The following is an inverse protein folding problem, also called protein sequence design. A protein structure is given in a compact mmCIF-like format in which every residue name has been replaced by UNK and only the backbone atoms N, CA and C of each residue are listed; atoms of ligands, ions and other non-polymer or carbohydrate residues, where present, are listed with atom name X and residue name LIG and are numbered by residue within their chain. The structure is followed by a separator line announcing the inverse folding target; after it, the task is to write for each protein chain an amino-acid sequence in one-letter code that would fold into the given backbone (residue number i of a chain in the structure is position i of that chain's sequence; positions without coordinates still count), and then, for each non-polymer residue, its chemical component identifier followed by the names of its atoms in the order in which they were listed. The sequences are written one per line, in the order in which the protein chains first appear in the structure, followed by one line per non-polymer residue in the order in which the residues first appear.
data_IF_936734332707
#
_entry.id   IF_936734332707
#
_cell.length_a   1.000
_cell.length_b   1.000
_cell.length_c   1.000
_cell.angle_alpha   90.00
_cell.angle_beta   90.00
_cell.angle_gamma   90.00
#
_symmetry.space_group_name_H-M   'P 1'
#
loop_
_entity.id
_entity.type
_entity.pdbx_description
1 polymer ?
#
# COMPACT_ATOMS: atom_id res chain seq x y z
N UNK A 1 14.71 -6.09 -5.09
CA UNK A 1 15.81 -5.61 -4.05
C UNK A 1 14.62 -4.79 -3.49
N UNK A 2 14.45 -4.73 -2.24
CA UNK A 2 13.96 -3.48 -1.28
C UNK A 2 14.77 -2.70 -0.81
N UNK A 3 14.78 -1.31 -0.83
CA UNK A 3 15.82 -0.74 -0.29
C UNK A 3 15.29 0.45 0.69
N UNK A 4 15.60 0.24 2.07
CA UNK A 4 14.98 1.10 2.63
C UNK A 4 15.30 2.90 2.88
N UNK A 5 14.17 3.74 2.46
CA UNK A 5 14.42 4.91 2.02
C UNK A 5 15.30 5.73 3.32
N UNK A 6 15.19 5.39 4.55
CA UNK A 6 15.11 5.67 5.73
C UNK A 6 13.41 6.08 6.29
N UNK A 7 12.69 5.87 5.65
CA UNK A 7 10.85 5.85 6.22
C UNK A 7 10.32 4.27 5.80
N UNK A 8 10.24 4.21 4.49
CA UNK A 8 10.12 2.87 4.22
C UNK A 8 10.82 1.99 3.04
N UNK A 9 10.23 0.70 3.01
CA UNK A 9 10.76 -0.36 1.98
C UNK A 9 10.47 0.28 0.70
N UNK A 10 11.36 0.42 -0.25
CA UNK A 10 10.31 0.85 -1.87
C UNK A 10 11.36 0.09 -3.18
N UNK A 11 10.28 -0.93 -3.76
CA UNK A 11 11.40 -1.91 -4.79
C UNK A 11 11.70 -0.93 -5.79
N UNK A 12 13.44 -1.81 -6.14
CA UNK A 12 14.31 -0.74 -6.79
C UNK A 12 13.89 -1.73 -8.28
N UNK A 13 12.89 -0.84 -8.85
CA UNK A 13 12.40 -1.53 -10.35
C UNK A 13 13.46 -1.24 -11.17
N UNK A 14 13.91 -2.09 -11.47
CA UNK A 14 15.57 -1.88 -12.66
C UNK A 14 16.94 -1.85 -11.81
N UNK A 15 16.51 -2.34 -10.64
CA UNK A 15 18.10 -3.00 -9.93
C UNK A 15 19.07 -1.60 -9.54
N UNK A 16 18.75 -0.32 -10.29
CA UNK A 16 19.69 0.77 -10.23
C UNK A 16 20.24 1.51 -8.89
N UNK A 17 19.19 1.41 -7.95
CA UNK A 17 19.70 1.55 -6.15
C UNK A 17 20.56 0.88 -5.90
N UNK A 18 20.34 -0.84 -6.02
CA UNK A 18 21.30 -1.63 -5.30
C UNK A 18 22.60 -1.46 -6.08
N UNK A 19 22.30 -1.00 -7.39
CA UNK A 19 24.08 -0.98 -8.26
C UNK A 19 24.81 0.11 -7.87
N UNK A 20 23.82 1.38 -7.31
CA UNK A 20 24.78 2.59 -6.54
C UNK A 20 24.84 2.11 -5.38
N UNK A 21 24.50 1.09 -4.46
CA UNK A 21 25.44 0.73 -3.20
C UNK A 21 26.19 0.07 -3.42
N UNK A 22 26.37 -0.89 -4.64
CA UNK A 22 27.30 -2.03 -4.68
C UNK A 22 28.63 -1.47 -5.32
N UNK A 23 28.65 0.06 -6.10
CA UNK A 23 29.68 1.22 -6.31
C UNK A 23 29.95 1.87 -4.93
N UNK A 24 28.65 2.60 -4.08
CA UNK A 24 29.00 3.14 -3.39
C UNK A 24 30.53 2.17 -1.70
N UNK A 25 30.13 0.83 -2.18
CA UNK A 25 30.75 -0.04 -1.28
C UNK A 25 31.98 -0.20 -2.00
N UNK A 26 32.43 -0.47 -3.19
CA UNK A 26 33.66 -0.21 -3.92
C UNK A 26 34.02 0.91 -3.04
N UNK A 27 33.52 1.83 -3.77
CA UNK A 27 34.10 3.08 -3.59
C UNK A 27 34.76 3.64 -2.39
N UNK A 28 34.25 2.97 -1.00
CA UNK A 28 34.69 3.21 0.70
C UNK A 28 35.98 2.09 0.70
N UNK A 29 36.35 1.11 0.09
CA UNK A 29 37.31 0.70 -0.03
C UNK A 29 38.66 1.26 -0.09
N UNK A 30 38.61 2.06 -1.06
CA UNK A 30 39.15 3.44 -1.64
C UNK A 30 39.42 4.53 -0.38
N UNK A 31 38.43 4.43 0.65
CA UNK A 31 38.67 5.44 1.83
C UNK A 31 39.50 4.70 2.87
N UNK A 32 38.71 3.36 3.02
CA UNK A 32 39.46 2.89 4.00
C UNK A 32 41.04 2.83 3.52
N UNK A 33 41.70 2.52 2.42
CA UNK A 33 42.92 2.69 2.14
C UNK A 33 43.68 3.56 2.01
N UNK A 34 42.61 4.40 2.13
CA UNK A 34 43.77 6.05 2.23
C UNK A 34 43.69 6.08 3.93
N UNK A 35 43.32 5.90 4.61
CA UNK A 35 43.24 5.55 6.31
C UNK A 35 44.24 4.37 6.36
N UNK A 36 44.59 3.70 5.71
CA UNK A 36 45.46 2.41 6.06
C UNK A 36 46.89 3.08 6.44
N UNK A 37 47.53 2.83 7.28
CA UNK A 37 48.73 3.32 7.97
C UNK A 37 50.49 2.46 7.41
N UNK A 38 49.78 0.76 6.64
CA UNK A 38 51.00 -0.19 6.48
C UNK A 38 50.96 -0.28 4.74
N UNK A 39 51.43 -0.41 4.55
CA UNK A 39 52.15 0.68 3.12
C UNK A 39 51.59 -0.53 1.91
N UNK A 40 52.19 -2.21 2.53
CA UNK A 40 51.57 -2.74 2.14
C UNK A 40 50.08 -3.67 1.84
N UNK A 41 49.40 -3.57 2.93
CA UNK A 41 48.22 -3.37 3.35
C UNK A 41 47.16 -2.39 2.02
N UNK A 42 47.70 -1.01 2.28
CA UNK A 42 47.10 -0.06 1.37
C UNK A 42 47.42 -0.48 0.13
N UNK A 43 48.27 -0.82 -0.50
CA UNK A 43 48.34 -1.74 -1.92
C UNK A 43 47.76 -2.39 -2.16
N UNK A 44 47.49 -3.38 -1.45
CA UNK A 44 46.49 -4.48 -1.57
C UNK A 44 45.20 -4.01 -1.70
N UNK A 45 44.67 -3.37 -0.91
CA UNK A 45 42.69 -2.36 -0.69
C UNK A 45 42.43 -1.67 -1.86
N UNK A 46 43.73 -1.21 -2.48
CA UNK A 46 43.61 -0.18 -3.95
C UNK A 46 43.37 -1.07 -4.76
N UNK A 47 44.13 -2.31 -5.17
CA UNK A 47 44.37 -3.13 -5.99
C UNK A 47 42.95 -4.23 -6.06
N UNK A 48 42.47 -4.60 -4.54
CA UNK A 48 41.32 -5.36 -4.43
C UNK A 48 40.12 -3.82 -5.07
N UNK A 49 40.32 -2.99 -4.43
CA UNK A 49 39.13 -1.99 -4.73
C UNK A 49 39.23 -1.82 -6.64
N UNK A 50 40.16 -1.64 -7.60
CA UNK A 50 39.98 -1.25 -8.77
C UNK A 50 39.33 -2.67 -9.41
N UNK A 51 40.02 -4.14 -8.69
CA UNK A 51 39.45 -5.18 -9.42
C UNK A 51 38.14 -5.63 -9.30
N UNK A 52 37.73 -4.84 -8.13
CA UNK A 52 35.97 -5.29 -7.68
C UNK A 52 34.99 -4.07 -8.70
N UNK A 53 35.76 -2.54 -9.10
CA UNK A 53 35.20 -2.01 -10.08
C UNK A 53 34.24 -2.36 -11.41
N UNK A 54 34.90 -3.79 -11.70
CA UNK A 54 34.47 -4.34 -13.14
C UNK A 54 33.03 -4.81 -13.03
N UNK A 55 32.39 -4.17 -13.76
CA UNK A 55 30.78 -4.78 -13.94
C UNK A 55 30.63 -5.77 -13.50
N UNK A 56 31.42 -7.22 -13.47
CA UNK A 56 31.17 -8.33 -13.64
C UNK A 56 31.25 -8.86 -12.04
N UNK A 57 32.10 -8.43 -11.36
CA UNK A 57 32.58 -8.48 -9.72
C UNK A 57 31.07 -7.17 -9.20
N UNK A 58 31.13 -6.72 -9.58
CA UNK A 58 30.08 -5.43 -9.33
C UNK A 58 28.81 -6.46 -8.94
N UNK A 59 27.96 -7.40 -9.91
CA UNK A 59 26.88 -7.61 -10.21
C UNK A 59 27.54 -9.39 -9.64
N UNK A 60 28.42 -9.78 -9.29
CA UNK A 60 28.45 -10.61 -8.26
C UNK A 60 28.70 -10.43 -7.08
N UNK A 61 29.32 -9.46 -6.58
CA UNK A 61 28.82 -8.68 -4.77
C UNK A 61 27.31 -8.45 -5.06
N UNK A 62 26.30 -8.09 -5.89
CA UNK A 62 24.95 -7.84 -5.09
C UNK A 62 24.56 -9.20 -5.31
N UNK A 63 24.73 -10.71 -6.43
CA UNK A 63 24.08 -11.78 -6.44
C UNK A 63 24.68 -12.80 -4.89
N UNK A 64 25.66 -12.18 -4.49
CA UNK A 64 26.62 -12.71 -3.31
C UNK A 64 25.92 -12.21 -2.03
N UNK A 65 25.55 -11.07 -1.97
CA UNK A 65 24.53 -10.45 -1.72
C UNK A 65 23.01 -10.80 -1.07
N UNK A 66 22.40 -11.97 -2.07
CA UNK A 66 21.41 -12.34 -1.81
C UNK A 66 21.25 -13.51 -0.96
N UNK A 67 22.37 -14.43 -0.42
CA UNK A 67 22.30 -15.59 1.00
C UNK A 67 22.82 -14.89 2.00
N UNK A 68 23.14 -13.61 2.30
CA UNK A 68 23.93 -12.71 3.12
C UNK A 68 22.95 -13.12 4.34
N UNK A 69 22.99 -13.41 5.60
CA UNK A 69 22.37 -13.44 7.24
C UNK A 69 21.22 -12.09 7.14
N UNK A 70 20.09 -11.64 7.05
CA UNK A 70 19.53 -10.71 7.31
C UNK A 70 18.95 -9.78 6.19
N UNK A 71 19.27 -10.57 4.97
CA UNK A 71 19.08 -9.40 3.28
C UNK A 71 18.09 -10.30 3.43
N UNK A 72 17.88 -11.86 2.61
CA UNK A 72 16.53 -12.10 2.36
C UNK A 72 15.55 -12.26 3.09
N UNK A 73 14.26 -11.78 2.71
CA UNK A 73 12.99 -11.77 3.34
C UNK A 73 11.77 -12.27 3.22
N UNK A 74 10.79 -13.00 3.89
CA UNK A 74 9.50 -13.60 3.21
C UNK A 74 8.65 -12.02 2.63
N UNK A 75 8.27 -12.39 1.76
CA UNK A 75 7.09 -11.24 1.30
C UNK A 75 5.92 -11.33 2.19
N UNK A 76 5.68 -12.36 2.87
CA UNK A 76 5.03 -12.42 4.27
C UNK A 76 5.38 -11.63 5.49
N UNK A 77 6.28 -11.03 5.40
CA UNK A 77 6.81 -9.86 6.10
C UNK A 77 6.49 -8.55 6.03
N UNK A 78 6.22 -8.57 4.78
CA UNK A 78 6.02 -7.40 4.23
C UNK A 78 4.59 -7.14 4.66
N UNK A 79 4.74 -5.46 5.20
CA UNK A 79 2.93 -5.11 5.51
C UNK A 79 2.43 -6.10 6.18
N UNK A 80 3.10 -6.46 7.29
CA UNK A 80 2.59 -7.64 8.13
C UNK A 80 1.24 -7.30 9.32
N UNK A 81 2.07 -6.07 9.98
CA UNK A 81 1.24 -5.53 10.79
C UNK A 81 0.44 -4.86 10.46
N UNK A 82 -1.14 -5.10 10.80
CA UNK A 82 -2.53 -3.90 9.92
C UNK A 82 -2.42 -3.00 10.86
N UNK A 83 -1.92 -2.80 11.98
CA UNK A 83 -2.51 -1.42 13.50
C UNK A 83 -1.11 -0.79 12.68
N UNK A 84 -0.61 -0.97 12.13
CA UNK A 84 0.94 0.23 11.90
C UNK A 84 0.29 0.99 10.51
N UNK A 85 0.34 2.31 10.37
CA UNK A 85 0.17 3.59 9.69
C UNK A 85 1.43 4.57 9.51
N UNK A 86 1.91 3.99 8.66
CA UNK A 86 3.34 4.62 7.93
C UNK A 86 2.86 6.27 7.57
N UNK A 87 3.42 7.36 7.73
CA UNK A 87 3.18 8.43 7.69
C UNK A 87 4.42 9.60 7.51
N UNK A 88 4.62 10.59 7.01
CA UNK A 88 5.81 10.88 6.67
C UNK A 88 6.80 11.49 7.84
N UNK A 89 6.20 11.70 9.36
CA UNK A 89 6.89 11.87 10.63
C UNK A 89 6.90 10.73 11.34
N UNK A 90 6.71 9.54 10.90
CA UNK A 90 7.20 8.52 11.73
C UNK A 90 6.07 6.97 11.20
N UNK A 91 5.55 6.40 12.54
CA UNK A 91 4.65 5.57 12.10
C UNK A 91 3.87 5.19 13.50
N UNK A 92 2.53 5.50 13.13
CA UNK A 92 1.66 5.45 14.04
C UNK A 92 0.99 3.75 14.26
N UNK A 93 1.27 3.77 15.60
CA UNK A 93 0.32 2.41 16.11
C UNK A 93 -1.16 2.58 16.62
N UNK A 94 -2.01 2.09 15.52
CA UNK A 94 -3.39 2.31 15.58
C UNK A 94 -4.40 2.35 16.94
N UNK A 95 -3.85 1.19 17.31
CA UNK A 95 -4.69 0.82 18.42
C UNK A 95 -4.25 1.54 19.84
N UNK A 96 -3.42 2.29 19.86
CA UNK A 96 -2.55 3.07 20.81
C UNK A 96 -2.89 4.50 20.51
N UNK A 97 -2.67 5.30 19.06
CA UNK A 97 -2.83 6.48 18.69
C UNK A 97 -1.15 7.06 18.39
N UNK A 98 -0.48 6.12 19.23
CA UNK A 98 1.48 6.77 19.82
C UNK A 98 1.74 6.69 18.19
N UNK A 99 2.79 7.99 18.09
CA UNK A 99 3.36 7.97 17.09
C UNK A 99 4.61 7.78 17.34
N UNK A 100 5.62 6.72 16.45
CA UNK A 100 7.45 6.01 16.81
C UNK A 100 8.14 6.82 15.55
N UNK A 101 9.46 6.81 15.92
CA UNK A 101 10.42 7.17 14.66
C UNK A 101 10.41 5.61 13.84
N UNK A 102 10.71 6.31 12.43
CA UNK A 102 10.15 5.17 11.17
C UNK A 102 11.18 4.03 11.46
N UNK A 103 10.90 2.92 11.53
CA UNK A 103 11.49 1.01 12.27
C UNK A 103 12.14 0.44 11.10
N UNK A 104 13.08 0.15 10.33
CA UNK A 104 12.74 -0.77 9.33
C UNK A 104 12.15 -1.85 9.49
N UNK A 105 12.50 -2.77 10.77
CA UNK A 105 11.82 -3.53 11.30
C UNK A 105 10.23 -3.98 11.26
N UNK A 106 9.36 -2.74 11.35
CA UNK A 106 8.35 -2.83 10.88
C UNK A 106 8.10 -3.47 9.22
N UNK A 107 8.73 -3.46 8.80
CA UNK A 107 9.09 -4.18 7.28
C UNK A 107 7.78 -3.05 6.16
N UNK A 108 7.02 -1.90 6.64
CA UNK A 108 6.28 -1.57 5.73
C UNK A 108 6.57 -1.10 4.19
N UNK A 109 6.15 -1.39 3.20
CA UNK A 109 6.25 -1.17 2.14
C UNK A 109 5.41 0.59 1.39
N UNK A 110 4.23 0.87 2.46
CA UNK A 110 3.43 1.95 2.13
C UNK A 110 3.88 2.59 2.66
N UNK A 111 3.33 4.16 2.74
CA UNK A 111 3.33 5.53 3.55
C UNK A 111 2.39 6.27 2.25
N UNK A 112 1.65 7.02 4.02
CA UNK A 112 0.99 8.84 3.46
C UNK A 112 1.95 9.47 3.59
N UNK A 113 1.81 10.20 2.56
CA UNK A 113 2.10 11.33 2.15
C UNK A 113 2.44 12.68 2.83
N UNK A 114 1.79 12.53 4.46
CA UNK A 114 1.36 13.43 5.24
C UNK A 114 2.20 13.06 6.62
N UNK A 115 2.46 14.57 7.23
CA UNK A 115 2.67 14.26 8.67
C UNK A 115 1.64 14.21 9.70
N UNK A 116 1.89 13.41 10.39
CA UNK A 116 0.74 12.90 11.71
C UNK A 116 0.99 13.98 12.57
N UNK A 117 0.03 14.64 12.84
CA UNK A 117 -0.24 16.09 14.08
C UNK A 117 -1.81 15.38 14.29
N UNK A 118 -1.93 15.35 16.29
CA UNK A 118 -2.98 14.92 16.91
C UNK A 118 -3.41 16.06 17.30
N UNK A 119 -3.53 17.00 17.09
CA UNK A 119 -4.21 18.56 17.20
C UNK A 119 -4.53 18.76 15.79
N UNK A 120 -4.91 18.15 14.89
CA UNK A 120 -4.93 18.48 13.59
C UNK A 120 -6.74 19.24 13.37
N UNK A 121 -7.24 20.07 12.83
CA UNK A 121 -8.10 20.36 12.89
C UNK A 121 -8.49 21.04 11.64
N UNK A 122 -9.64 20.71 10.84
CA UNK A 122 -10.35 21.53 9.44
C UNK A 122 -11.47 22.20 9.40
N UNK A 123 -12.01 23.29 9.69
CA UNK A 123 -12.86 24.06 9.98
C UNK A 123 -14.39 24.01 8.44
N UNK A 124 -12.85 23.76 7.38
CA UNK A 124 -13.50 23.40 6.02
C UNK A 124 -14.09 22.11 5.78
N UNK A 125 -13.18 20.92 6.49
CA UNK A 125 -13.97 19.40 6.38
C UNK A 125 -14.45 19.70 7.24
N UNK A 126 -14.66 19.86 8.17
CA UNK A 126 -16.60 20.08 9.13
C UNK A 126 -17.54 20.82 8.80
N UNK A 127 -17.33 21.58 8.26
CA UNK A 127 -18.43 22.59 7.62
C UNK A 127 -18.71 21.70 6.05
N UNK A 128 -17.80 20.70 5.18
CA UNK A 128 -18.41 20.31 4.31
C UNK A 128 -18.61 19.22 5.03
N UNK A 129 -18.71 18.69 5.90
CA UNK A 129 -19.42 17.23 6.39
C UNK A 129 -20.83 17.56 6.81
N UNK A 130 -21.05 18.43 7.53
CA UNK A 130 -22.00 19.15 7.64
C UNK A 130 -23.41 19.51 6.68
N UNK A 131 -22.74 19.89 5.77
CA UNK A 131 -22.97 20.15 4.29
C UNK A 131 -23.71 19.20 3.88
N UNK A 132 -22.74 18.17 3.42
CA UNK A 132 -23.18 17.05 2.52
C UNK A 132 -24.16 15.97 3.64
N UNK A 133 -24.31 16.11 4.52
CA UNK A 133 -25.12 14.94 5.86
C UNK A 133 -26.35 15.98 6.01
N UNK A 134 -26.27 16.90 5.86
CA UNK A 134 -27.35 17.75 6.00
C UNK A 134 -27.85 17.91 7.50
N UNK A 135 -26.65 18.18 8.07
CA UNK A 135 -26.51 18.89 10.19
C UNK A 135 -26.83 16.90 10.57
N UNK A 136 -26.78 16.02 9.87
CA UNK A 136 -26.84 14.56 10.26
C UNK A 136 -25.48 14.31 11.54
N UNK A 137 -25.51 14.53 12.43
CA UNK A 137 -24.41 14.32 13.22
C UNK A 137 -24.14 12.80 13.27
N UNK A 138 -24.88 12.17 13.95
CA UNK A 138 -25.23 10.77 13.86
C UNK A 138 -24.41 9.54 12.29
N UNK A 139 -25.00 10.38 11.60
CA UNK A 139 -24.28 9.57 10.34
C UNK A 139 -22.68 10.64 9.91
N UNK A 140 -22.76 11.27 10.24
CA UNK A 140 -21.41 12.32 9.83
C UNK A 140 -20.53 11.01 11.21
N UNK A 141 -20.99 10.97 11.99
CA UNK A 141 -19.84 10.22 13.20
C UNK A 141 -19.64 8.61 12.73
N UNK A 142 -20.89 8.35 12.30
CA UNK A 142 -20.39 6.77 11.51
C UNK A 142 -19.36 6.86 10.47
N UNK A 143 -19.81 8.14 9.63
CA UNK A 143 -18.87 7.73 8.14
C UNK A 143 -17.45 8.00 8.73
N UNK A 144 -17.49 8.74 9.93
CA UNK A 144 -15.96 9.13 10.03
C UNK A 144 -15.41 7.68 10.57
N UNK A 145 -16.15 7.34 11.57
CA UNK A 145 -15.76 5.38 12.63
C UNK A 145 -15.18 4.79 10.71
N UNK A 146 -16.25 4.62 9.88
CA UNK A 146 -16.00 3.64 8.75
C UNK A 146 -14.69 4.02 7.87
N UNK A 147 -14.60 5.34 7.76
CA UNK A 147 -13.42 5.82 7.12
C UNK A 147 -12.02 5.51 8.27
N UNK A 148 -11.59 5.51 9.43
CA UNK A 148 -11.27 5.53 10.15
C UNK A 148 -11.02 3.88 10.41
N UNK A 149 -11.81 3.34 10.37
CA UNK A 149 -12.04 1.95 10.21
C UNK A 149 -10.86 1.25 8.69
N UNK A 150 -11.37 1.88 7.54
CA UNK A 150 -10.82 1.84 6.79
C UNK A 150 -9.06 2.22 6.48
N UNK A 151 -8.80 2.83 7.67
CA UNK A 151 -7.41 3.46 7.67
C UNK A 151 -6.20 2.14 8.32
N UNK A 152 -7.01 0.99 8.60
CA UNK A 152 -6.95 -0.30 9.31
C UNK A 152 -6.45 -0.96 8.18
N UNK A 153 -5.84 -2.62 8.47
CA UNK A 153 -5.94 -3.50 7.31
C UNK A 153 -6.39 -4.53 8.03
N UNK A 154 -7.52 -3.97 9.13
CA UNK A 154 -8.28 -5.37 9.66
C UNK A 154 -9.57 -5.63 9.25
N UNK A 155 -9.96 -6.75 9.14
CA UNK A 155 -11.49 -7.09 8.18
C UNK A 155 -12.46 -7.71 9.45
N UNK A 156 -12.25 -7.56 10.52
CA UNK A 156 -13.32 -8.40 11.37
C UNK A 156 -14.48 -8.07 11.33
N UNK A 157 -14.78 -7.34 10.14
CA UNK A 157 -16.53 -6.32 9.65
C UNK A 157 -16.85 -6.92 8.85
N UNK A 158 -15.76 -7.55 8.20
CA UNK A 158 -15.86 -7.96 6.87
C UNK A 158 -17.28 -6.54 5.65
N UNK A 159 -16.74 -5.65 5.97
CA UNK A 159 -17.74 -4.83 5.75
C UNK A 159 -17.68 -4.28 3.95
N UNK A 160 -18.62 -3.75 3.69
CA UNK A 160 -18.66 -3.34 2.35
C UNK A 160 -19.48 -1.94 2.37
N UNK A 161 -19.05 -0.46 1.96
CA UNK A 161 -19.49 0.67 2.21
C UNK A 161 -20.25 1.23 0.65
N UNK A 162 -21.51 1.62 0.54
CA UNK A 162 -22.05 1.86 -0.40
C UNK A 162 -22.49 3.39 0.09
N UNK A 163 -21.90 4.54 -0.93
CA UNK A 163 -22.57 6.17 -0.84
C UNK A 163 -23.77 6.08 -1.60
N UNK A 164 -24.67 6.08 -0.94
CA UNK A 164 -25.87 6.36 -1.99
C UNK A 164 -26.42 8.04 -1.92
N UNK A 165 -26.79 8.39 -2.70
CA UNK A 165 -27.69 9.40 -2.92
C UNK A 165 -27.76 10.53 -4.35
N UNK A 166 -28.35 11.47 -4.72
CA UNK A 166 -28.33 12.10 -5.91
C UNK A 166 -27.16 12.62 -6.09
N UNK A 167 -26.96 12.82 -7.76
CA UNK A 167 -25.84 13.13 -7.99
C UNK A 167 -25.86 14.82 -7.70
N UNK A 168 -24.34 15.28 -7.97
CA UNK A 168 -24.14 16.52 -6.99
C UNK A 168 -23.75 16.30 -5.91
N UNK A 169 -24.01 15.71 -4.57
CA UNK A 169 -24.36 15.83 -3.18
C UNK A 169 -22.67 15.67 -2.58
N UNK A 170 -21.72 15.55 -3.34
CA UNK A 170 -20.26 15.25 -2.66
C UNK A 170 -19.51 14.44 -2.33
N UNK A 171 -20.56 13.21 -2.67
CA UNK A 171 -19.83 11.55 -2.40
C UNK A 171 -18.09 11.52 -3.07
N UNK A 172 -18.05 11.94 -4.23
CA UNK A 172 -17.15 11.36 -5.06
C UNK A 172 -15.59 12.86 -4.41
N UNK A 173 -15.88 13.96 -4.01
CA UNK A 173 -15.27 14.66 -3.31
C UNK A 173 -14.69 13.98 -2.04
N UNK A 174 -16.02 13.55 -1.08
CA UNK A 174 -15.45 12.97 0.45
C UNK A 174 -14.28 11.95 0.17
N UNK A 175 -14.46 10.71 -0.89
CA UNK A 175 -14.36 9.79 -1.23
C UNK A 175 -12.76 9.98 -2.00
N UNK A 176 -12.87 11.10 -2.83
CA UNK A 176 -11.17 11.95 -3.57
C UNK A 176 -10.52 12.21 -2.28
N UNK A 177 -10.97 13.30 -1.52
CA UNK A 177 -10.12 13.81 -0.08
C UNK A 177 -9.38 12.82 0.52
N UNK A 178 -10.51 11.34 0.57
CA UNK A 178 -9.71 10.23 1.80
C UNK A 178 -8.88 9.76 0.90
N UNK A 179 -8.91 9.21 -0.33
CA UNK A 179 -7.96 8.79 -0.60
C UNK A 179 -6.53 9.68 -1.15
N UNK A 180 -6.59 10.94 -1.23
CA UNK A 180 -5.78 11.55 -1.44
C UNK A 180 -4.69 12.02 0.17
N UNK A 181 -5.50 11.64 1.30
CA UNK A 181 -5.03 11.55 2.86
C UNK A 181 -4.44 10.13 2.89
N UNK A 182 -4.87 9.17 2.20
CA UNK A 182 -4.67 7.94 2.51
C UNK A 182 -3.28 7.22 1.61
N UNK A 183 -3.20 7.78 0.48
CA UNK A 183 -2.01 8.11 -0.61
C UNK A 183 -1.89 6.44 -0.62
N UNK A 184 -0.87 6.06 -0.90
CA UNK A 184 -0.80 4.88 -1.75
C UNK A 184 -1.22 3.70 -1.00
N UNK A 185 -1.99 3.62 0.08
CA UNK A 185 -2.73 2.61 1.07
C UNK A 185 -4.16 2.96 -0.18
N UNK A 186 -4.77 3.69 -0.73
CA UNK A 186 -5.79 3.80 -1.34
C UNK A 186 -5.82 3.40 -3.30
N UNK A 187 -5.95 2.81 -3.62
CA UNK A 187 -6.98 2.73 -4.77
C UNK A 187 -7.95 2.71 -5.98
N UNK A 188 -8.35 3.10 -6.88
CA UNK A 188 -9.32 3.28 -7.29
C UNK A 188 -9.34 2.04 -8.28
N UNK A 189 -10.74 1.44 -8.37
CA UNK A 189 -11.05 0.03 -9.71
C UNK A 189 -12.47 0.46 -9.96
N UNK A 190 -12.37 0.05 -11.28
CA UNK A 190 -13.41 0.55 -12.19
C UNK A 190 -15.14 -0.47 -11.48
N UNK A 191 -15.41 0.13 -12.02
CA UNK A 191 -16.98 -0.70 -11.48
C UNK A 191 -17.22 -1.85 -11.98
N UNK A 192 -16.75 -2.40 -12.77
CA UNK A 192 -16.54 -3.83 -14.20
C UNK A 192 -15.84 -4.86 -12.70
N UNK A 193 -15.60 -4.11 -12.32
CA UNK A 193 -14.57 -5.44 -11.05
C UNK A 193 -15.62 -5.92 -10.13
N UNK A 194 -16.42 -5.31 -10.11
CA UNK A 194 -17.62 -5.90 -9.10
C UNK A 194 -18.78 -6.57 -10.01
N UNK A 195 -18.96 -6.33 -11.09
CA UNK A 195 -20.11 -6.74 -11.79
C UNK A 195 -20.29 -8.03 -12.46
N UNK A 196 -21.07 -8.92 -12.77
CA UNK A 196 -21.62 -10.23 -13.16
C UNK A 196 -20.91 -10.19 -14.79
N UNK A 197 -19.79 -10.53 -14.95
CA UNK A 197 -18.84 -10.29 -16.83
C UNK A 197 -19.77 -11.84 -16.76
N UNK A 198 -20.50 -12.46 -17.89
CA UNK A 198 -20.89 -13.75 -18.07
C UNK A 198 -20.23 -13.81 -19.29
N UNK A 199 -19.17 -12.98 -19.94
CA UNK A 199 -18.40 -13.43 -21.39
C UNK A 199 -16.89 -13.55 -20.79
N UNK A 200 -16.77 -12.97 -19.49
CA UNK A 200 -15.29 -12.95 -18.91
C UNK A 200 -14.84 -14.60 -18.31
N UNK A 201 -14.56 -15.55 -19.20
CA UNK A 201 -13.77 -16.93 -19.25
C UNK A 201 -12.59 -16.99 -18.84
N UNK A 202 -12.28 -16.81 -17.83
CA UNK A 202 -10.84 -16.80 -16.70
C UNK A 202 -9.78 -15.81 -17.71
N UNK A 203 -8.95 -15.20 -17.06
CA UNK A 203 -8.06 -14.29 -17.10
C UNK A 203 -7.52 -13.63 -15.80
N UNK A 204 -6.18 -12.78 -16.26
CA UNK A 204 -5.61 -12.23 -14.80
C UNK A 204 -7.02 -11.10 -14.34
N UNK A 205 -6.86 -11.38 -12.88
CA UNK A 205 -7.73 -10.66 -12.02
C UNK A 205 -6.82 -9.31 -11.72
N UNK A 206 -6.34 -8.12 -12.92
CA UNK A 206 -5.46 -7.47 -12.65
C UNK A 206 -6.38 -6.15 -11.44
N UNK A 207 -7.83 -6.51 -11.16
CA UNK A 207 -8.61 -5.74 -10.51
C UNK A 207 -8.22 -5.75 -9.00
N UNK A 208 -8.16 -7.34 -8.88
CA UNK A 208 -8.05 -8.05 -7.39
C UNK A 208 -6.45 -8.27 -7.40
N UNK A 209 -5.43 -8.02 -8.20
CA UNK A 209 -4.08 -7.92 -8.09
C UNK A 209 -3.81 -6.51 -7.34
N UNK A 210 -4.29 -5.17 -7.35
CA UNK A 210 -4.51 -3.94 -7.32
C UNK A 210 -4.95 -3.75 -5.99
N UNK A 211 -5.80 -4.57 -5.69
CA UNK A 211 -5.99 -4.48 -3.73
C UNK A 211 -4.93 -4.63 -3.13
N UNK A 212 -4.06 -5.75 -3.46
CA UNK A 212 -2.69 -5.82 -2.72
C UNK A 212 -2.09 -4.50 -1.45
N UNK A 213 -2.11 -5.10 -0.23
CA UNK A 213 -1.77 -4.08 0.69
C UNK A 213 -2.49 -2.87 0.71
N UNK A 214 -3.46 -2.63 -0.41
CA UNK A 214 -4.64 -1.73 0.09
C UNK A 214 -5.15 -1.31 1.62
N UNK A 215 -5.65 -0.72 1.61
CA UNK A 215 -6.91 -0.50 3.00
C UNK A 215 -8.03 0.63 2.42
N UNK A 216 -7.68 1.48 1.57
CA UNK A 216 -9.34 2.12 1.04
C UNK A 216 -9.21 1.80 -0.66
N UNK A 217 -10.26 1.10 -0.89
CA UNK A 217 -10.68 0.94 -2.37
C UNK A 217 -11.63 1.23 -2.75
N UNK A 218 -11.76 2.33 -3.85
CA UNK A 218 -12.59 3.34 -4.07
C UNK A 218 -13.49 2.76 -5.33
N UNK A 219 -14.55 3.15 -5.60
CA UNK A 219 -15.25 2.87 -6.75
C UNK A 219 -16.55 3.99 -7.46
N UNK A 220 -16.84 4.38 -8.55
CA UNK A 220 -17.72 5.69 -8.60
C UNK A 220 -18.00 5.10 -9.94
N UNK A 221 -19.64 5.45 -9.74
CA UNK A 221 -20.32 5.39 -11.05
C UNK A 221 -20.99 4.17 -11.12
N UNK A 222 -21.92 3.59 -10.74
CA UNK A 222 -23.07 2.45 -11.09
C UNK A 222 -24.06 3.34 -11.26
N UNK A 223 -24.05 2.87 -12.87
CA UNK A 223 -25.17 3.37 -13.60
C UNK A 223 -26.07 2.29 -13.45
N UNK A 224 -27.47 3.15 -13.84
CA UNK A 224 -28.91 2.16 -13.54
C UNK A 224 -28.82 1.13 -14.26
N UNK A 225 -29.78 -0.28 -13.56
CA UNK A 225 -29.20 -1.65 -14.05
C UNK A 225 -28.21 -2.35 -14.50
N UNK A 226 -27.41 -1.73 -13.82
CA UNK A 226 -26.07 -2.44 -13.72
C UNK A 226 -25.56 -3.25 -12.27
N UNK A 227 -25.80 -4.78 -11.97
CA UNK A 227 -25.77 -5.75 -11.06
C UNK A 227 -24.74 -5.91 -10.46
N UNK A 228 -24.56 -5.44 -8.74
CA UNK A 228 -23.34 -5.93 -8.45
C UNK A 228 -23.50 -7.55 -8.56
N UNK A 229 -22.29 -7.87 -8.22
CA UNK A 229 -22.17 -9.47 -8.03
C UNK A 229 -21.97 -10.02 -6.51
N UNK A 230 -22.93 -10.14 -5.86
CA UNK A 230 -22.95 -10.28 -4.63
C UNK A 230 -21.68 -11.74 -3.89
N UNK A 231 -21.40 -12.49 -4.95
CA UNK A 231 -20.51 -13.34 -4.77
C UNK A 231 -18.97 -12.81 -5.10
N UNK A 232 -18.63 -12.28 -5.73
CA UNK A 232 -17.74 -10.95 -6.08
C UNK A 232 -16.92 -10.02 -4.65
N UNK A 233 -18.30 -9.65 -3.93
CA UNK A 233 -17.99 -8.67 -3.06
C UNK A 233 -17.86 -9.55 -1.60
N UNK A 234 -18.71 -10.94 -1.77
CA UNK A 234 -18.39 -11.54 -0.29
C UNK A 234 -16.66 -12.19 -0.65
N UNK A 235 -16.24 -12.37 -1.42
CA UNK A 235 -15.04 -12.87 -1.91
C UNK A 235 -13.92 -11.57 -1.53
N UNK A 236 -14.06 -10.64 -1.80
CA UNK A 236 -13.53 -9.56 -1.97
C UNK A 236 -13.30 -8.80 -0.17
N UNK A 237 -14.33 -9.38 0.21
CA UNK A 237 -14.99 -8.49 1.49
C UNK A 237 -14.70 -9.53 2.78
N UNK A 238 -15.04 -11.08 2.53
CA UNK A 238 -15.18 -12.45 3.38
C UNK A 238 -13.82 -12.29 4.26
N UNK A 239 -12.43 -11.19 3.70
CA UNK A 239 -11.38 -12.06 5.16
C UNK A 239 -10.75 -13.06 4.77
N UNK A 240 -11.05 -14.07 3.63
CA UNK A 240 -10.41 -15.40 3.23
C UNK A 240 -9.15 -15.09 1.94
N UNK A 241 -8.00 -15.46 1.56
CA UNK A 241 -6.97 -15.26 1.10
C UNK A 241 -7.57 -14.97 -0.39
N UNK A 242 -7.14 -13.54 -0.96
CA UNK A 242 -7.53 -13.73 -2.39
C UNK A 242 -6.55 -14.25 -3.49
N UNK A 243 -6.78 -14.70 -4.28
CA UNK A 243 -6.04 -15.37 -5.30
C UNK A 243 -5.69 -14.02 -6.44
N UNK A 244 -4.86 -14.28 -6.85
CA UNK A 244 -4.90 -12.82 -8.06
C UNK A 244 -3.15 -13.73 -8.65
N UNK A 245 -3.53 -13.20 -10.30
CA UNK A 245 -2.42 -13.60 -11.25
C UNK A 245 -2.27 -12.04 -12.03
N UNK A 246 -0.99 -11.80 -12.44
CA UNK A 246 -0.85 -10.62 -12.91
C UNK A 246 -0.12 -11.79 -14.62
N UNK A 247 -0.69 -10.41 -15.58
CA UNK A 247 -0.53 -11.03 -17.28
C UNK A 247 0.54 -11.60 -16.97
N UNK A 248 1.27 -12.93 -17.85
CA UNK A 248 2.28 -13.73 -17.90
C UNK A 248 3.39 -13.50 -16.40
N UNK A 249 2.94 -13.71 -14.90
CA UNK A 249 3.31 -13.71 -13.56
C UNK A 249 2.70 -14.76 -13.25
N UNK A 250 3.56 -15.77 -12.33
CA UNK A 250 3.07 -16.62 -11.21
C UNK A 250 1.78 -16.36 -10.73
N UNK A 251 1.03 -16.74 -10.53
CA UNK A 251 -0.44 -16.19 -9.80
C UNK A 251 0.04 -16.75 -8.23
N UNK A 252 -0.43 -15.63 -7.17
CA UNK A 252 -0.33 -15.55 -5.73
C UNK A 252 -1.67 -15.29 -5.15
N UNK A 253 -1.21 -15.90 -3.64
CA UNK A 253 -2.31 -14.98 -2.64
C UNK A 253 -2.16 -14.64 -2.17
N UNK A 254 -2.73 -13.18 -1.39
CA UNK A 254 -2.93 -12.48 -0.06
C UNK A 254 -3.90 -12.75 0.74
N UNK A 255 -3.74 -12.08 1.96
CA UNK A 255 -4.93 -11.65 2.81
C UNK A 255 -5.56 -10.31 2.50
N UNK A 256 -7.20 -9.86 2.47
CA UNK A 256 -7.27 -8.93 2.35
C UNK A 256 -7.12 -7.69 2.90
N UNK A 257 -7.11 -6.72 3.23
CA UNK A 257 -6.55 -5.28 4.18
C UNK A 257 -7.27 -4.26 3.76
N UNK A 258 -8.18 -4.56 2.90
CA UNK A 258 -8.94 -2.85 2.23
C UNK A 258 -10.39 -3.14 2.41
N UNK A 259 -10.47 -2.16 2.79
CA UNK A 259 -12.08 -1.61 2.96
C UNK A 259 -12.85 -1.03 1.09
N UNK A 260 -13.87 -1.81 0.68
CA UNK A 260 -14.81 -1.06 -0.43
C UNK A 260 -15.55 -0.33 -0.03
N UNK A 261 -15.38 0.40 -1.03
CA UNK A 261 -16.23 1.97 -0.83
C UNK A 261 -16.65 2.53 -2.36
N UNK A 262 -17.95 2.17 -2.39
CA UNK A 262 -18.86 2.42 -3.80
C UNK A 262 -19.51 3.51 -3.53
N UNK A 263 -19.68 4.23 -4.61
CA UNK A 263 -20.41 5.34 -4.82
C UNK A 263 -21.46 5.30 -5.81
N UNK A 264 -22.89 5.48 -6.14
CA UNK A 264 -23.97 5.33 -6.77
C UNK A 264 -25.24 6.52 -6.66
N UNK A 265 -26.16 6.42 -7.93
CA UNK A 265 -26.98 7.45 -7.39
C UNK A 265 -28.41 6.22 -7.57
N UNK A 266 -28.20 5.08 -7.70
CA UNK A 266 -29.17 3.92 -7.96
C UNK A 266 -28.57 3.04 -6.30
N UNK A 267 -29.86 2.59 -5.58
CA UNK A 267 -29.32 1.57 -4.69
C UNK A 267 -29.13 -0.37 -5.31
N UNK A 268 -27.69 -0.72 -5.22
CA UNK A 268 -27.49 -1.89 -5.77
C UNK A 268 -28.70 -2.40 -5.71
N UNK A 269 -29.23 -3.47 -6.67
CA UNK A 269 -30.25 -4.67 -6.17
C UNK A 269 -29.48 -5.74 -6.06
N UNK A 270 -29.46 -5.90 -4.83
CA UNK A 270 -28.88 -6.94 -4.13
C UNK A 270 -29.89 -8.21 -3.70
N UNK A 271 -29.89 -9.61 -5.11
CA UNK A 271 -30.57 -10.81 -5.13
C UNK A 271 -30.65 -11.90 -4.52
N UNK A 272 -29.07 -11.87 -3.60
CA UNK A 272 -29.16 -13.00 -2.65
C UNK A 272 -29.26 -12.26 -1.15
N UNK A 273 -30.31 -13.05 -0.26
CA UNK A 273 -30.51 -12.73 1.04
C UNK A 273 -30.00 -14.34 2.27
N UNK A 274 -28.57 -14.92 1.26
CA UNK A 274 -28.33 -16.06 2.47
C UNK A 274 -27.14 -15.57 2.78
#
# INVERSE_FOLDING_TARGET
WLIWTGKVWEWDMGGVRIAKLAKKTTRNIYREAADELDDDMRKELVKHARATERQVRLDAMIKSAESEPGIAVSLADLDANHWLLNVGNGTIGLRTGVLKPHDRADMITEILPIDHDAEATSAEWDTFLYRIFNDNSDLIAYIQRALGYSITGDQSEQAFFFCYGSGFNGKSTLLNACRLVVGNYATQVPPTAFMVDKTRRGGPDEAIASLKNKRLVCSTELEDGQRLSVSLVKRMTGGEPLWCEHKFERGYNFQPTHKLWLSGNHEPVITDTT
#
